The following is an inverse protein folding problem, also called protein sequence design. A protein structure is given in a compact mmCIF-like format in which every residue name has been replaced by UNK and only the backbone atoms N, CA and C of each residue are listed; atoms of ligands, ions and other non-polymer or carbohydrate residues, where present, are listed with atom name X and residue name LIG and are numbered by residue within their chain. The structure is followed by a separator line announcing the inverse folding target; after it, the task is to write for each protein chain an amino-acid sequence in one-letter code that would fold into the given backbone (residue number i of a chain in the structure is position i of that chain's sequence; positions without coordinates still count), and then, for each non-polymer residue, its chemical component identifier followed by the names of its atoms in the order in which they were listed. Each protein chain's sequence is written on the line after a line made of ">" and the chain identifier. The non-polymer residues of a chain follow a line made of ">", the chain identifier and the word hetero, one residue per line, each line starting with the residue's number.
data_IF_834322635089
#
_entry.id   IF_834322635089
#
_cell.length_a   1.000
_cell.length_b   1.000
_cell.length_c   1.000
_cell.angle_alpha   90.00
_cell.angle_beta   90.00
_cell.angle_gamma   90.00
#
_symmetry.space_group_name_H-M   'P 1'
#
loop_
_entity.id
_entity.type
_entity.pdbx_description
1 polymer ?
#
# COMPACT_ATOMS: atom_id res chain seq x y z
N UNK A 1 -0.18 -25.32 21.94
CA UNK A 1 0.65 -26.04 20.64
C UNK A 1 -0.36 -26.44 19.79
N UNK A 2 -0.55 -25.30 19.06
CA UNK A 2 -1.00 -25.65 17.39
C UNK A 2 0.16 -25.64 16.39
N UNK A 3 0.57 -27.02 16.28
CA UNK A 3 1.80 -26.89 14.43
C UNK A 3 0.65 -26.22 13.16
N UNK A 4 1.33 -24.74 13.29
CA UNK A 4 0.83 -23.92 11.65
C UNK A 4 2.13 -24.71 11.05
N UNK A 5 1.57 -25.71 10.07
CA UNK A 5 2.34 -26.46 8.93
C UNK A 5 2.43 -25.22 7.58
N UNK A 6 1.48 -24.42 7.43
CA UNK A 6 1.63 -23.22 6.24
C UNK A 6 1.36 -21.88 6.93
N UNK A 7 2.67 -21.75 7.12
CA UNK A 7 3.00 -20.37 7.30
C UNK A 7 3.50 -19.89 5.92
N UNK A 8 2.45 -19.15 5.31
CA UNK A 8 2.67 -18.65 3.96
C UNK A 8 3.43 -17.12 4.40
N UNK A 9 4.70 -17.18 3.72
CA UNK A 9 5.63 -15.99 4.08
C UNK A 9 4.81 -14.68 3.49
N UNK A 10 5.10 -13.44 3.60
CA UNK A 10 4.48 -12.13 3.51
C UNK A 10 4.20 -12.34 1.85
N UNK A 11 3.02 -11.81 1.13
CA UNK A 11 2.64 -11.99 -0.21
C UNK A 11 2.92 -10.76 -1.07
N UNK A 12 3.26 -11.24 -1.97
CA UNK A 12 3.63 -9.68 -3.51
C UNK A 12 3.18 -8.60 -2.70
N UNK A 13 4.27 -7.76 -3.27
CA UNK A 13 4.44 -6.24 -3.46
C UNK A 13 4.95 -5.68 -2.39
N UNK A 14 6.22 -5.80 -2.16
CA UNK A 14 7.61 -4.50 -1.92
C UNK A 14 8.09 -4.65 -2.86
N UNK A 15 8.57 -3.96 -3.51
CA UNK A 15 9.50 -3.97 -4.79
C UNK A 15 8.95 -4.12 -5.93
N UNK A 16 9.48 -3.91 -7.43
CA UNK A 16 8.97 -3.76 -8.86
C UNK A 16 8.30 -4.82 -8.94
N UNK A 17 7.31 -5.64 -10.26
CA UNK A 17 6.66 -6.16 -10.74
C UNK A 17 7.68 -7.37 -10.78
N UNK A 18 8.55 -7.76 -10.12
CA UNK A 18 9.66 -8.90 -10.27
C UNK A 18 8.96 -10.60 -10.67
N UNK A 19 7.84 -10.51 -10.21
CA UNK A 19 7.04 -11.54 -10.38
C UNK A 19 6.48 -12.28 -11.31
N UNK A 20 6.06 -10.74 -12.42
CA UNK A 20 5.42 -10.73 -13.28
C UNK A 20 5.54 -10.57 -14.58
N UNK A 21 7.12 -10.88 -14.91
CA UNK A 21 7.52 -11.29 -16.30
C UNK A 21 9.01 -12.54 -16.19
N UNK A 22 9.24 -12.55 -17.09
CA UNK A 22 10.75 -13.01 -17.27
C UNK A 22 11.80 -12.09 -17.27
N UNK A 23 12.90 -12.46 -16.93
CA UNK A 23 14.42 -12.11 -16.79
C UNK A 23 15.53 -12.62 -16.97
N UNK A 24 16.40 -11.50 -17.89
CA UNK A 24 17.62 -11.81 -18.31
C UNK A 24 18.77 -11.41 -17.74
N UNK A 25 19.50 -12.58 -17.26
CA UNK A 25 20.56 -12.43 -15.85
C UNK A 25 21.52 -13.19 -16.33
N UNK A 26 22.72 -12.01 -16.14
CA UNK A 26 23.97 -12.16 -16.16
C UNK A 26 25.10 -11.17 -15.87
N UNK A 27 26.36 -11.75 -16.31
CA UNK A 27 27.37 -10.56 -15.84
C UNK A 27 27.21 -8.93 -16.52
N UNK A 28 27.51 -8.23 -16.05
CA UNK A 28 27.29 -6.66 -16.78
C UNK A 28 28.17 -6.44 -17.74
N UNK A 29 28.07 -6.06 -18.97
CA UNK A 29 28.72 -6.41 -20.25
C UNK A 29 28.72 -7.53 -20.79
N UNK A 30 28.97 -8.67 -20.30
CA UNK A 30 28.65 -9.60 -21.06
C UNK A 30 27.63 -10.64 -21.25
N UNK A 31 27.64 -11.90 -21.69
CA UNK A 31 26.82 -12.15 -22.07
C UNK A 31 25.35 -12.98 -20.89
N UNK A 32 24.38 -13.01 -21.47
CA UNK A 32 23.08 -13.29 -20.15
C UNK A 32 23.49 -14.84 -20.10
N UNK A 33 23.10 -15.24 -19.35
CA UNK A 33 23.53 -16.63 -18.36
C UNK A 33 22.21 -17.39 -18.87
N UNK A 34 20.92 -16.51 -18.67
CA UNK A 34 20.01 -17.03 -18.96
C UNK A 34 18.82 -15.77 -19.25
N UNK A 35 18.04 -15.97 -20.48
CA UNK A 35 16.79 -15.14 -20.59
C UNK A 35 15.29 -15.55 -19.99
N UNK A 36 15.72 -17.04 -19.66
CA UNK A 36 14.04 -16.84 -18.92
C UNK A 36 14.10 -17.52 -17.44
N UNK A 37 15.06 -16.33 -16.78
CA UNK A 37 14.66 -16.11 -15.18
C UNK A 37 13.46 -15.64 -14.55
N UNK A 38 12.90 -16.39 -13.81
CA UNK A 38 11.55 -15.83 -13.38
C UNK A 38 11.60 -16.06 -11.54
N UNK A 39 11.71 -14.86 -11.22
CA UNK A 39 11.34 -14.55 -9.61
C UNK A 39 10.06 -15.13 -8.95
N UNK A 40 10.22 -16.38 -8.98
CA UNK A 40 8.19 -17.31 -8.45
C UNK A 40 7.71 -16.10 -7.00
N UNK A 41 6.39 -16.13 -6.88
CA UNK A 41 6.24 -15.03 -5.63
C UNK A 41 6.70 -16.00 -4.09
N UNK A 42 6.96 -17.12 -4.53
CA UNK A 42 6.74 -18.36 -3.35
C UNK A 42 8.18 -18.04 -3.03
N UNK A 43 8.96 -17.20 -3.64
CA UNK A 43 10.72 -16.64 -3.18
C UNK A 43 11.38 -18.07 -3.92
N UNK A 44 10.92 -18.94 -4.72
CA UNK A 44 12.04 -19.39 -5.60
C UNK A 44 12.40 -18.86 -6.99
N UNK A 45 13.47 -19.40 -7.55
CA UNK A 45 14.04 -18.75 -9.22
C UNK A 45 13.38 -20.23 -9.97
N UNK A 46 12.90 -19.95 -10.50
CA UNK A 46 12.29 -20.74 -11.74
C UNK A 46 13.10 -20.68 -13.30
N UNK A 47 12.69 -21.10 -14.14
CA UNK A 47 12.97 -21.26 -15.03
C UNK A 47 14.69 -21.20 -15.63
N UNK A 48 15.55 -20.66 -14.26
CA UNK A 48 16.85 -21.04 -14.90
C UNK A 48 17.08 -21.90 -13.33
N UNK A 49 18.32 -22.81 -13.28
CA UNK A 49 18.83 -23.63 -12.18
C UNK A 49 20.25 -23.04 -12.16
N UNK A 50 20.76 -22.90 -11.32
CA UNK A 50 22.16 -22.65 -10.89
C UNK A 50 22.59 -23.04 -9.22
N UNK A 51 23.86 -23.55 -8.44
CA UNK A 51 23.68 -23.74 -7.01
C UNK A 51 23.88 -22.27 -6.27
N UNK A 52 24.17 -21.17 -6.76
CA UNK A 52 24.14 -19.84 -6.53
C UNK A 52 23.11 -18.92 -6.36
N UNK A 53 22.51 -19.28 -7.12
CA UNK A 53 20.76 -18.36 -7.28
C UNK A 53 19.67 -19.36 -7.36
N UNK A 54 19.54 -19.94 -6.19
CA UNK A 54 17.98 -20.79 -5.39
C UNK A 54 16.42 -20.27 -5.32
N UNK A 55 17.01 -19.22 -4.59
CA UNK A 55 15.78 -18.60 -4.02
C UNK A 55 16.57 -17.07 -4.13
N UNK A 56 15.29 -15.98 -3.82
CA UNK A 56 15.16 -14.55 -3.85
C UNK A 56 14.16 -14.53 -2.74
N UNK A 57 14.04 -13.23 -1.84
CA UNK A 57 13.77 -11.77 -1.18
C UNK A 57 13.74 -11.04 -1.45
N UNK A 58 12.90 -10.26 -0.70
CA UNK A 58 12.89 -8.01 -0.52
C UNK A 58 13.14 -8.16 1.09
N UNK A 59 14.53 -7.50 1.28
CA UNK A 59 15.24 -7.36 2.70
C UNK A 59 15.84 -5.61 2.71
N UNK A 60 15.28 -4.89 3.51
CA UNK A 60 15.33 -3.14 3.74
C UNK A 60 15.51 -2.80 1.93
N UNK A 61 14.53 -2.80 1.37
CA UNK A 61 14.42 -1.91 0.33
C UNK A 61 15.03 -2.58 -0.68
N UNK A 62 15.77 -3.98 -0.72
CA UNK A 62 16.96 -4.17 -1.66
C UNK A 62 16.51 -5.67 -1.90
N UNK A 63 16.51 -6.13 -3.10
CA UNK A 63 16.45 -7.78 -4.08
C UNK A 63 17.33 -8.14 -3.42
N UNK A 64 17.55 -9.29 -3.34
CA UNK A 64 18.84 -10.20 -2.45
C UNK A 64 18.32 -11.73 -3.33
N UNK A 65 19.09 -12.46 -4.21
CA UNK A 65 19.12 -13.79 -4.19
C UNK A 65 20.44 -14.80 -3.49
N UNK A 66 19.89 -15.51 -2.94
CA UNK A 66 20.31 -16.68 -2.07
C UNK A 66 20.90 -17.61 -2.64
N UNK A 67 22.01 -18.18 -2.72
CA UNK A 67 22.17 -19.47 -3.14
C UNK A 67 21.25 -20.90 -2.92
N UNK A 68 21.79 -22.42 -2.79
CA UNK A 68 21.23 -23.22 -1.88
C UNK A 68 21.46 -23.49 -0.84
N UNK A 69 22.49 -23.40 -0.50
CA UNK A 69 22.87 -23.19 1.45
C UNK A 69 22.51 -21.93 2.07
N UNK A 70 21.28 -21.13 1.28
CA UNK A 70 20.40 -20.14 1.70
C UNK A 70 21.59 -18.84 2.16
N UNK A 71 23.29 -18.99 1.98
CA UNK A 71 24.21 -17.71 1.73
C UNK A 71 23.58 -16.40 0.77
N UNK A 72 23.59 -15.35 1.20
CA UNK A 72 23.69 -13.99 0.31
C UNK A 72 24.51 -14.25 -1.02
N UNK A 73 24.47 -14.25 -1.98
CA UNK A 73 24.42 -14.61 -3.70
C UNK A 73 24.93 -13.27 -4.05
N UNK A 74 23.97 -12.58 -4.15
CA UNK A 74 23.43 -11.41 -4.61
C UNK A 74 22.51 -10.18 -4.59
N UNK A 75 23.05 -9.23 -4.12
CA UNK A 75 22.21 -8.06 -3.73
C UNK A 75 22.17 -6.74 -4.52
N UNK A 76 21.27 -6.16 -4.80
CA UNK A 76 20.86 -4.76 -5.69
C UNK A 76 21.43 -3.74 -5.01
N UNK A 77 21.95 -3.46 -6.02
CA UNK A 77 22.78 -1.95 -5.50
C UNK A 77 21.92 -0.30 -6.64
N UNK A 78 21.33 -0.74 -7.64
CA UNK A 78 20.90 -0.18 -8.22
C UNK A 78 19.31 -0.65 -9.27
N UNK A 79 18.38 0.31 -9.26
CA UNK A 79 17.38 -0.24 -10.14
C UNK A 79 17.23 1.43 -11.34
N UNK A 80 17.30 0.88 -12.66
CA UNK A 80 16.71 2.10 -13.21
C UNK A 80 15.71 1.16 -14.58
N UNK A 81 15.20 2.30 -15.58
CA UNK A 81 14.56 1.76 -16.66
C UNK A 81 15.12 2.36 -17.62
N UNK A 82 15.64 1.70 -19.24
CA UNK A 82 16.20 1.80 -20.08
C UNK A 82 15.07 3.04 -20.89
N UNK A 83 15.49 3.23 -22.02
CA UNK A 83 14.63 4.16 -22.85
C UNK A 83 13.32 3.09 -23.34
N UNK A 84 12.85 1.87 -23.36
CA UNK A 84 12.19 0.92 -23.88
C UNK A 84 11.35 1.13 -22.30
N UNK A 85 11.19 1.09 -21.74
CA UNK A 85 11.04 1.68 -20.13
C UNK A 85 10.82 0.34 -19.42
N UNK A 86 11.91 -0.52 -20.10
CA UNK A 86 12.20 -1.67 -19.38
C UNK A 86 12.97 -1.44 -17.86
N UNK A 87 13.22 -2.51 -17.04
CA UNK A 87 13.42 -2.36 -15.63
C UNK A 87 14.97 -3.32 -15.35
N UNK A 88 15.77 -2.61 -15.37
CA UNK A 88 17.11 -2.74 -15.18
C UNK A 88 17.80 -2.72 -13.87
N UNK A 89 18.26 -4.49 -13.20
CA UNK A 89 18.69 -3.92 -11.67
C UNK A 89 20.00 -4.57 -11.76
N UNK A 90 21.10 -3.78 -11.31
CA UNK A 90 22.38 -4.17 -11.25
C UNK A 90 22.60 -4.69 -9.68
N UNK A 91 23.41 -5.93 -9.80
CA UNK A 91 23.35 -6.94 -8.70
C UNK A 91 24.68 -6.97 -8.11
N UNK A 92 25.67 -7.14 -7.46
CA UNK A 92 26.91 -7.05 -6.54
C UNK A 92 26.49 -8.29 -5.45
N UNK A 93 27.71 -8.81 -5.54
CA UNK A 93 28.55 -9.92 -4.84
C UNK A 93 28.54 -9.21 -3.90
N UNK A 94 28.45 -9.72 -2.58
CA UNK A 94 28.04 -8.97 -0.96
C UNK A 94 29.84 -9.21 -0.52
N UNK A 95 30.76 -10.04 -0.87
CA UNK A 95 32.03 -10.10 -0.24
C UNK A 95 32.99 -9.69 -1.90
N UNK A 96 32.70 -9.39 -2.98
CA UNK A 96 33.44 -9.07 -4.46
C UNK A 96 32.91 -8.43 -4.84
N UNK A 97 33.21 -6.91 -4.72
CA UNK A 97 31.93 -6.02 -5.12
C UNK A 97 32.26 -5.46 -5.99
N UNK A 98 33.96 -5.86 -7.08
CA UNK A 98 33.78 -5.88 -7.91
C UNK A 98 32.79 -6.90 -9.09
N UNK A 99 32.57 -7.72 -8.85
CA UNK A 99 31.87 -8.56 -8.99
C UNK A 99 30.09 -7.95 -9.27
N UNK A 100 29.99 -7.58 -10.39
CA UNK A 100 28.36 -7.02 -10.81
C UNK A 100 27.93 -7.97 -12.19
N UNK A 101 26.06 -8.25 -11.49
CA UNK A 101 25.20 -8.77 -12.87
C UNK A 101 24.66 -8.24 -12.65
N UNK A 102 23.87 -8.12 -14.12
CA UNK A 102 22.51 -7.23 -14.53
C UNK A 102 21.61 -8.57 -14.50
N UNK A 103 20.24 -7.76 -14.18
CA UNK A 103 19.04 -8.43 -13.71
C UNK A 103 18.08 -7.59 -14.70
N UNK A 104 17.68 -7.79 -16.37
CA UNK A 104 17.32 -7.04 -16.95
C UNK A 104 15.55 -7.75 -17.48
N UNK A 105 14.58 -6.83 -17.61
CA UNK A 105 12.66 -7.15 -17.66
C UNK A 105 12.98 -7.76 -18.89
N UNK A 106 12.29 -8.70 -19.22
CA UNK A 106 11.78 -9.07 -20.89
C UNK A 106 10.69 -8.76 -21.22
N UNK A 107 10.47 -8.53 -22.31
CA UNK A 107 9.14 -7.83 -22.68
C UNK A 107 8.26 -8.93 -22.84
N UNK A 108 7.29 -8.27 -22.23
CA UNK A 108 5.65 -9.44 -22.05
C UNK A 108 5.20 -9.68 -23.45
N UNK A 109 5.37 -11.49 -23.53
CA UNK A 109 4.54 -11.88 -25.06
C UNK A 109 3.24 -12.25 -24.61
N UNK A 110 2.24 -11.26 -25.51
CA UNK A 110 1.08 -11.35 -25.38
C UNK A 110 0.07 -12.70 -26.59
N UNK A 111 0.02 -13.40 -25.36
CA UNK A 111 -1.21 -15.01 -25.66
C UNK A 111 -2.54 -14.27 -25.99
N UNK A 112 -2.87 -14.20 -27.80
CA UNK A 112 -4.13 -13.75 -27.58
C UNK A 112 -5.55 -14.90 -27.07
N UNK A 113 -6.25 -14.05 -26.94
CA UNK A 113 -7.99 -14.51 -26.60
C UNK A 113 -8.82 -14.02 -27.51
N UNK A 114 -9.56 -14.81 -28.61
CA UNK A 114 -10.55 -14.27 -29.17
C UNK A 114 -11.69 -14.07 -28.36
N UNK A 115 -12.69 -13.95 -29.08
CA UNK A 115 -14.10 -13.35 -28.64
C UNK A 115 -15.17 -14.11 -29.26
N UNK A 116 -16.42 -14.68 -29.16
CA UNK A 116 -17.76 -14.48 -29.97
C UNK A 116 -18.50 -13.32 -29.92
N UNK A 117 -19.09 -13.51 -30.76
CA UNK A 117 -20.18 -12.16 -30.75
C UNK A 117 -21.90 -12.60 -30.27
N UNK A 118 -22.56 -11.43 -30.64
CA UNK A 118 -24.08 -11.96 -31.09
C UNK A 118 -25.04 -11.49 -29.13
N UNK A 119 -26.10 -10.88 -29.24
CA UNK A 119 -27.22 -10.54 -29.67
C UNK A 119 -27.95 -9.55 -29.43
N UNK A 120 -28.54 -8.41 -29.53
CA UNK A 120 -29.37 -7.21 -28.88
C UNK A 120 -30.97 -7.59 -29.53
N UNK A 121 -31.64 -6.92 -28.61
CA UNK A 121 -33.22 -6.53 -28.79
C UNK A 121 -33.29 -5.13 -27.40
N UNK A 122 -33.77 -4.06 -28.26
CA UNK A 122 -34.65 -2.98 -27.83
C UNK A 122 -36.16 -3.46 -27.51
N UNK A 123 -36.74 -2.71 -27.23
CA UNK A 123 -37.27 -1.55 -25.76
C UNK A 123 -38.34 -1.70 -25.18
N UNK A 124 -38.72 -1.27 -23.50
CA UNK A 124 -40.29 -1.79 -23.45
C UNK A 124 -40.26 0.05 -22.12
N UNK A 125 -41.59 0.62 -22.36
CA UNK A 125 -41.96 1.64 -21.67
C UNK A 125 -41.89 2.08 -19.79
N UNK A 126 -41.61 2.85 -19.27
CA UNK A 126 -41.49 2.85 -17.56
C UNK A 126 -42.86 2.67 -16.84
N UNK A 127 -42.80 2.14 -15.77
CA UNK A 127 -44.00 2.13 -14.95
C UNK A 127 -43.70 3.60 -13.91
N UNK A 128 -45.02 3.95 -13.94
CA UNK A 128 -45.41 4.84 -12.68
C UNK A 128 -44.57 5.15 -10.83
N UNK A 129 -44.09 5.95 -10.62
CA UNK A 129 -43.91 5.91 -8.90
C UNK A 129 -44.85 6.35 -8.23
N UNK A 130 -45.22 5.75 -7.38
CA UNK A 130 -45.92 6.07 -6.03
C UNK A 130 -45.35 6.81 -5.04
N UNK A 131 -46.38 7.82 -4.19
CA UNK A 131 -45.74 8.90 -3.89
C UNK A 131 -44.79 8.30 -2.47
N UNK A 132 -43.69 8.87 -1.89
CA UNK A 132 -43.32 7.98 -0.73
C UNK A 132 -43.59 8.68 0.62
N UNK A 133 -43.97 7.97 1.69
CA UNK A 133 -44.71 7.72 2.71
C UNK A 133 -42.90 8.30 3.28
N UNK A 134 -42.19 8.71 4.45
CA UNK A 134 -41.53 9.07 4.98
C UNK A 134 -41.12 7.52 5.23
N UNK A 135 -39.40 7.02 5.43
CA UNK A 135 -38.90 5.46 5.84
C UNK A 135 -39.34 5.50 7.22
N UNK A 136 -39.83 4.26 7.88
CA UNK A 136 -40.10 4.04 9.28
C UNK A 136 -38.88 4.01 10.63
N UNK A 137 -38.70 3.77 11.39
CA UNK A 137 -37.30 3.58 12.01
C UNK A 137 -36.98 2.23 11.63
N UNK A 138 -37.65 1.20 11.82
CA UNK A 138 -36.90 0.32 11.22
C UNK A 138 -36.04 -0.16 9.87
N UNK A 139 -36.77 0.78 8.73
CA UNK A 139 -36.53 0.31 7.41
C UNK A 139 -35.12 1.47 7.64
N UNK A 140 -35.47 2.39 8.24
CA UNK A 140 -33.92 3.43 8.44
C UNK A 140 -32.65 2.73 8.72
N UNK A 141 -32.56 1.76 9.71
CA UNK A 141 -31.77 0.86 10.53
C UNK A 141 -31.53 0.50 9.76
N UNK A 142 -32.41 -0.52 9.26
CA UNK A 142 -32.38 -2.31 8.44
C UNK A 142 -33.13 -1.71 7.20
N UNK A 143 -31.90 -1.40 6.27
CA UNK A 143 -32.40 -0.84 4.79
C UNK A 143 -32.78 -2.47 4.07
N UNK A 144 -33.97 -2.64 3.92
CA UNK A 144 -33.97 -4.12 2.67
C UNK A 144 -33.62 -3.94 1.86
N UNK A 145 -33.91 -2.30 0.63
CA UNK A 145 -34.06 -2.22 -0.66
C UNK A 145 -32.59 -1.64 -1.05
N UNK A 146 -31.44 -1.99 -0.31
CA UNK A 146 -30.11 -1.72 -0.84
C UNK A 146 -29.97 -2.16 -2.51
N UNK A 147 -30.20 -1.32 -3.24
CA UNK A 147 -29.83 -1.58 -4.70
C UNK A 147 -28.25 -1.06 -5.05
N UNK A 148 -27.66 -1.49 -5.77
CA UNK A 148 -26.77 -1.27 -5.95
C UNK A 148 -26.98 -0.43 -7.61
N UNK A 149 -26.21 0.49 -7.07
CA UNK A 149 -26.57 2.09 -7.58
C UNK A 149 -25.59 1.71 -9.31
N UNK A 150 -25.77 1.85 -10.68
CA UNK A 150 -25.26 1.48 -11.36
C UNK A 150 -23.49 2.80 -11.66
N UNK A 151 -23.76 3.67 -10.83
CA UNK A 151 -22.45 4.77 -10.59
C UNK A 151 -21.25 4.15 -10.04
N UNK A 152 -20.12 4.12 -10.79
CA UNK A 152 -19.05 3.44 -10.79
C UNK A 152 -18.07 4.49 -10.64
N UNK A 153 -17.12 3.81 -9.35
CA UNK A 153 -16.05 4.99 -8.85
C UNK A 153 -15.07 4.95 -10.31
N UNK A 154 -14.54 5.90 -11.02
CA UNK A 154 -13.77 5.99 -11.88
C UNK A 154 -12.26 6.24 -11.58
N UNK A 155 -11.98 7.44 -10.74
CA UNK A 155 -10.78 7.36 -10.56
C UNK A 155 -10.63 8.15 -9.05
N UNK A 156 -9.57 7.56 -8.38
CA UNK A 156 -9.38 7.70 -7.21
C UNK A 156 -7.91 8.05 -6.99
N UNK A 157 -7.24 9.12 -5.94
CA UNK A 157 -6.10 9.57 -5.47
C UNK A 157 -6.05 9.22 -4.50
N UNK A 158 -4.97 7.83 -4.23
CA UNK A 158 -4.30 7.52 -3.14
C UNK A 158 -3.30 8.13 -2.42
N UNK A 159 -3.35 8.90 -1.46
CA UNK A 159 -2.28 9.80 -0.66
C UNK A 159 -1.71 8.69 0.66
N UNK A 160 -0.75 8.81 0.93
CA UNK A 160 -0.01 8.11 2.04
C UNK A 160 0.70 6.81 2.11
N UNK A 161 1.21 6.69 2.86
CA UNK A 161 2.66 5.65 3.30
C UNK A 161 2.38 3.96 2.34
N UNK A 162 3.77 3.31 3.18
CA UNK A 162 3.66 2.23 3.30
C UNK A 162 2.37 1.23 2.40
N UNK A 163 1.03 1.84 3.70
CA UNK A 163 -0.01 0.57 3.63
C UNK A 163 -0.69 0.93 2.51
N UNK A 164 -0.80 2.01 2.08
CA UNK A 164 -1.40 2.99 1.19
C UNK A 164 -0.72 2.43 -0.33
N UNK A 165 -0.01 2.15 -0.52
CA UNK A 165 1.23 1.75 -1.52
C UNK A 165 0.33 0.38 -1.78
N UNK A 166 0.23 -0.51 -0.89
CA UNK A 166 -0.64 -2.00 -0.65
C UNK A 166 -2.24 -2.02 -1.05
N UNK A 167 -3.25 -0.79 -0.53
CA UNK A 167 -4.36 -0.28 -0.81
C UNK A 167 -4.90 -0.09 -2.62
N UNK A 168 -3.32 0.61 -3.05
CA UNK A 168 -3.05 0.71 -4.48
C UNK A 168 -3.22 -0.25 -5.42
N UNK A 169 -2.13 -1.26 -5.13
CA UNK A 169 -1.58 -2.55 -5.71
C UNK A 169 -3.03 -3.37 -5.54
N UNK A 170 -3.75 -3.76 -4.60
CA UNK A 170 -4.80 -4.39 -4.16
C UNK A 170 -5.98 -3.89 -4.70
N UNK A 171 -6.48 -2.56 -4.77
CA UNK A 171 -7.68 -2.53 -5.23
C UNK A 171 -7.16 -2.43 -6.92
N UNK A 172 -6.47 -1.81 -7.56
CA UNK A 172 -6.40 -2.03 -8.72
C UNK A 172 -6.50 -3.39 -9.51
N UNK A 173 -5.82 -4.23 -8.61
CA UNK A 173 -6.10 -5.84 -8.95
C UNK A 173 -7.54 -6.34 -9.44
N UNK A 174 -8.50 -5.73 -7.88
CA UNK A 174 -9.81 -6.18 -7.83
C UNK A 174 -10.51 -5.45 -8.28
N UNK A 175 -10.07 -4.17 -8.98
CA UNK A 175 -11.30 -2.99 -9.38
C UNK A 175 -10.47 -2.25 -10.82
N UNK A 176 -10.07 -3.56 -11.85
CA UNK A 176 -9.44 -3.01 -12.95
C UNK A 176 -10.18 -1.80 -14.01
N UNK A 177 -11.43 -1.81 -13.44
CA UNK A 177 -12.55 -0.44 -14.20
C UNK A 177 -12.26 0.73 -13.67
N UNK A 178 -11.75 0.98 -12.67
CA UNK A 178 -11.15 2.01 -11.47
C UNK A 178 -9.53 2.32 -11.52
N UNK A 179 -9.43 3.89 -12.18
CA UNK A 179 -8.08 4.31 -12.14
C UNK A 179 -7.89 4.36 -10.68
N UNK A 180 -6.59 3.66 -10.02
CA UNK A 180 -6.00 4.99 -9.18
C UNK A 180 -4.70 5.03 -9.27
N UNK A 181 -4.75 6.60 -8.22
CA UNK A 181 -3.72 7.28 -9.00
C UNK A 181 -2.81 6.88 -7.51
N UNK A 182 -1.44 6.56 -6.73
CA UNK A 182 -0.81 7.05 -5.51
C UNK A 182 0.26 8.00 -5.94
N UNK A 183 0.71 8.49 -4.93
CA UNK A 183 1.47 9.40 -4.32
C UNK A 183 2.01 8.90 -2.84
N UNK A 184 3.35 8.67 -2.92
CA UNK A 184 3.97 8.60 -1.93
C UNK A 184 4.10 9.49 -0.76
N UNK A 185 3.36 9.28 0.18
CA UNK A 185 3.39 10.56 1.14
C UNK A 185 3.85 9.83 2.50
N UNK A 186 5.37 10.35 2.91
CA UNK A 186 6.05 10.17 4.08
C UNK A 186 6.27 10.84 5.04
N UNK A 187 5.40 11.35 5.81
CA UNK A 187 6.37 12.56 6.85
C UNK A 187 5.60 14.01 5.96
N UNK A 188 6.21 14.92 6.51
CA UNK A 188 5.75 16.09 5.83
C UNK A 188 6.69 16.50 4.85
N UNK A 189 6.53 15.79 3.66
CA UNK A 189 6.84 15.87 2.66
C UNK A 189 5.56 16.51 1.77
N UNK A 190 6.23 17.41 0.80
CA UNK A 190 4.97 18.51 0.53
C UNK A 190 4.84 17.58 -0.82
N UNK A 191 3.30 17.99 -1.25
CA UNK A 191 2.69 16.98 -2.23
C UNK A 191 3.06 17.80 -3.35
N UNK A 192 2.75 16.79 -4.34
CA UNK A 192 3.32 17.44 -5.69
C UNK A 192 2.41 18.84 -6.10
N UNK A 193 2.97 20.26 -6.81
CA UNK A 193 1.72 21.22 -6.84
C UNK A 193 0.65 20.75 -7.98
N UNK A 194 0.70 19.81 -8.74
CA UNK A 194 -0.61 18.97 -9.63
C UNK A 194 -0.70 17.40 -9.46
N UNK A 195 -1.53 16.94 -8.99
CA UNK A 195 -1.72 15.57 -8.80
C UNK A 195 -1.35 14.67 -10.48
N UNK A 196 -1.26 14.00 -10.38
CA UNK A 196 -0.81 12.99 -11.19
C UNK A 196 -1.78 13.13 -12.63
N UNK A 197 -3.18 13.25 -12.33
CA UNK A 197 -4.34 13.46 -13.70
C UNK A 197 -4.81 14.88 -13.16
N UNK A 198 -5.70 15.37 -14.00
CA UNK A 198 -6.28 16.95 -13.29
C UNK A 198 -7.08 16.61 -11.86
N UNK A 199 -7.28 17.72 -11.21
CA UNK A 199 -8.16 17.37 -9.71
C UNK A 199 -9.70 17.23 -10.17
N UNK A 200 -10.14 17.67 -11.40
CA UNK A 200 -11.44 17.56 -11.57
C UNK A 200 -11.82 15.88 -12.21
N UNK A 201 -10.65 15.12 -12.58
CA UNK A 201 -11.06 13.99 -12.94
C UNK A 201 -10.84 12.82 -12.10
N UNK A 202 -10.75 13.35 -10.59
CA UNK A 202 -10.92 12.87 -9.52
C UNK A 202 -12.07 12.38 -9.07
N UNK A 203 -12.90 11.37 -8.47
CA UNK A 203 -14.16 11.31 -7.52
C UNK A 203 -13.93 11.60 -6.51
N UNK A 204 -12.83 11.34 -5.52
CA UNK A 204 -12.26 10.92 -4.21
C UNK A 204 -11.00 11.17 -4.55
N UNK A 205 -10.24 11.92 -3.02
CA UNK A 205 -8.76 11.21 -2.61
C UNK A 205 -9.13 10.74 -1.67
N UNK A 206 -8.21 9.57 -1.00
CA UNK A 206 -8.01 8.99 0.10
C UNK A 206 -6.78 9.25 0.80
N UNK A 207 -6.79 10.06 2.01
CA UNK A 207 -5.82 9.75 2.65
C UNK A 207 -5.69 9.40 3.91
N UNK A 208 -4.20 8.57 4.09
CA UNK A 208 -3.64 7.80 4.99
C UNK A 208 -2.57 8.46 5.89
N UNK A 209 -2.71 9.02 6.96
CA UNK A 209 -1.34 9.43 7.90
C UNK A 209 -1.06 8.43 8.33
N UNK A 210 0.53 7.61 8.22
CA UNK A 210 0.66 6.46 8.65
C UNK A 210 0.83 6.68 10.50
N UNK A 211 0.19 6.40 11.45
CA UNK A 211 0.76 6.08 12.93
C UNK A 211 1.71 6.21 13.63
N UNK A 212 3.11 5.43 12.77
CA UNK A 212 4.30 5.32 13.10
C UNK A 212 4.87 7.15 12.79
N UNK A 213 4.39 7.79 11.76
CA UNK A 213 5.05 9.20 11.58
C UNK A 213 4.09 9.65 12.23
N UNK A 214 2.67 9.74 13.29
CA UNK A 214 2.52 10.17 13.88
C UNK A 214 3.05 10.12 15.57
N UNK A 215 3.52 9.13 15.83
CA UNK A 215 4.01 8.84 16.96
C UNK A 215 5.12 8.88 17.33
N UNK A 216 5.85 8.89 16.18
CA UNK A 216 7.47 9.16 15.81
C UNK A 216 8.63 7.47 16.56
N UNK A 217 9.75 7.50 16.81
CA UNK A 217 10.09 6.68 17.61
C UNK A 217 10.22 6.45 18.51
N UNK A 218 8.99 7.95 19.87
CA UNK A 218 9.00 7.66 21.15
C UNK A 218 8.12 6.15 21.67
N UNK A 219 7.39 5.53 20.55
CA UNK A 219 6.76 4.41 20.82
C UNK A 219 7.83 2.96 21.08
N UNK A 220 8.83 3.15 20.56
CA UNK A 220 9.62 2.19 20.68
C UNK A 220 11.04 2.23 22.34
N UNK A 221 10.33 3.95 22.68
CA UNK A 221 11.18 3.56 24.20
C UNK A 221 10.10 3.36 25.23
N UNK A 222 9.05 2.48 24.69
CA UNK A 222 7.54 1.63 25.84
C UNK A 222 8.05 1.49 27.38
N UNK A 223 9.09 1.21 27.88
CA UNK A 223 9.45 1.09 29.17
C UNK A 223 9.08 2.55 30.32
N UNK A 224 9.12 3.87 29.00
CA UNK A 224 8.84 4.87 29.55
C UNK A 224 7.60 5.72 30.11
N UNK A 225 6.73 4.24 29.35
CA UNK A 225 5.34 5.26 29.62
C UNK A 225 4.86 4.84 31.68
N UNK A 226 5.53 4.53 32.33
CA UNK A 226 5.71 5.01 33.22
C UNK A 226 6.44 6.26 34.02
N UNK A 227 6.89 7.01 33.08
CA UNK A 227 7.57 8.20 33.43
C UNK A 227 5.84 9.10 33.64
N UNK A 228 6.07 10.24 34.58
CA UNK A 228 5.24 11.32 34.83
C UNK A 228 5.16 12.31 33.49
N UNK A 229 4.19 12.47 32.86
CA UNK A 229 3.91 13.76 31.76
C UNK A 229 4.65 12.95 30.43
N UNK A 230 5.27 11.46 30.55
CA UNK A 230 5.85 11.36 29.19
C UNK A 230 4.54 11.16 28.11
N UNK A 231 3.75 10.51 28.67
CA UNK A 231 2.35 10.53 27.37
C UNK A 231 2.13 11.49 26.97
N UNK A 232 1.99 13.14 27.82
CA UNK A 232 1.36 14.03 27.55
C UNK A 232 2.15 14.55 26.39
N UNK A 233 3.33 14.16 26.62
CA UNK A 233 4.31 15.15 25.62
C UNK A 233 3.93 14.08 24.40
N UNK A 234 3.53 12.67 24.28
CA UNK A 234 3.95 12.32 23.11
C UNK A 234 2.46 12.71 22.17
N UNK A 235 1.64 12.99 22.92
CA UNK A 235 0.18 13.14 22.28
C UNK A 235 -0.01 14.53 21.61
N UNK A 236 0.88 15.62 22.74
CA UNK A 236 0.56 16.88 22.42
C UNK A 236 1.82 17.01 20.94
N UNK A 237 2.43 16.32 20.69
CA UNK A 237 3.72 16.18 20.02
C UNK A 237 2.73 15.58 18.74
N UNK A 238 2.21 14.68 18.96
CA UNK A 238 1.10 13.75 17.93
C UNK A 238 0.36 14.33 17.13
N UNK A 239 -0.58 15.46 18.25
CA UNK A 239 -1.43 16.20 17.65
C UNK A 239 -1.00 17.31 16.54
N UNK A 240 -0.10 18.08 16.96
CA UNK A 240 0.85 18.86 15.95
C UNK A 240 1.44 17.79 14.73
N UNK A 241 1.63 17.32 15.02
CA UNK A 241 2.39 16.23 13.57
C UNK A 241 0.98 16.26 12.73
N UNK A 242 -0.07 16.10 13.22
CA UNK A 242 -1.57 15.49 12.52
C UNK A 242 -1.55 16.53 11.85
N UNK A 243 -1.72 18.16 12.74
CA UNK A 243 -1.82 19.16 12.04
C UNK A 243 -1.27 19.50 10.71
N UNK A 244 -0.11 19.86 10.93
CA UNK A 244 0.80 19.51 9.97
C UNK A 244 0.56 19.15 8.75
N UNK A 245 0.52 17.32 9.00
CA UNK A 245 0.75 16.31 8.27
C UNK A 245 -0.75 16.28 7.24
N UNK A 246 -1.62 16.89 7.84
CA UNK A 246 -3.50 17.53 7.36
C UNK A 246 -3.70 18.23 6.10
N UNK A 247 -3.10 19.38 7.39
CA UNK A 247 -2.90 20.63 6.30
C UNK A 247 -2.23 20.52 4.93
N UNK A 248 -0.38 19.92 4.62
CA UNK A 248 0.12 19.50 4.19
C UNK A 248 -0.92 18.37 3.10
N UNK A 249 -1.37 17.96 3.26
CA UNK A 249 -2.01 16.61 2.44
C UNK A 249 -3.38 16.85 1.70
N UNK A 250 -4.07 18.52 2.33
CA UNK A 250 -5.42 18.81 2.10
C UNK A 250 -5.26 20.08 1.21
N UNK A 251 -4.31 19.75 0.54
CA UNK A 251 -3.91 20.70 -0.21
C UNK A 251 -5.06 20.96 -1.47
N UNK A 252 -5.25 19.59 -2.37
CA UNK A 252 -5.78 19.36 -3.39
C UNK A 252 -7.48 19.76 -3.29
N UNK A 253 -7.76 19.33 -1.70
CA UNK A 253 -9.35 19.37 -0.97
C UNK A 253 -9.66 21.32 -1.34
N UNK A 254 -8.64 21.44 -0.15
CA UNK A 254 -9.05 23.19 -0.67
C UNK A 254 -8.77 24.46 -1.75
N UNK A 255 -7.92 23.51 -2.61
CA UNK A 255 -7.48 24.44 -4.00
C UNK A 255 -8.93 23.64 -5.16
N UNK A 256 -9.50 22.82 -5.00
CA UNK A 256 -10.14 21.76 -5.79
C UNK A 256 -11.64 21.60 -5.43
N UNK A 257 -12.05 21.43 -4.15
CA UNK A 257 -13.04 20.73 -3.46
C UNK A 257 -13.21 19.14 -3.93
N UNK A 258 -11.81 18.67 -4.03
CA UNK A 258 -11.78 16.98 -4.17
C UNK A 258 -12.41 16.42 -2.80
N UNK A 259 -13.09 15.71 -2.73
CA UNK A 259 -13.83 14.88 -2.20
C UNK A 259 -12.74 14.49 -1.38
N UNK A 260 -12.21 14.01 0.48
CA UNK A 260 -11.40 13.48 0.98
C UNK A 260 -11.50 12.89 2.03
N UNK A 261 -11.29 11.02 1.57
CA UNK A 261 -11.74 10.76 3.44
C UNK A 261 -10.59 10.28 3.97
N UNK A 262 -10.41 10.63 5.10
CA UNK A 262 -9.18 10.72 6.09
C UNK A 262 -9.38 9.56 6.61
N UNK A 263 -8.19 8.35 6.53
CA UNK A 263 -8.54 6.86 7.31
C UNK A 263 -7.73 7.52 8.74
N UNK A 264 -8.33 6.90 10.03
CA UNK A 264 -8.25 6.65 10.96
C UNK A 264 -7.21 5.92 11.16
N UNK A 265 -6.56 5.73 12.46
CA UNK A 265 -5.47 4.93 12.87
C UNK A 265 -6.17 3.58 13.58
N UNK A 266 -5.63 2.33 12.86
CA UNK A 266 -6.05 1.26 13.76
C UNK A 266 -5.46 0.72 15.39
N UNK A 267 -6.63 0.97 15.86
CA UNK A 267 -6.75 0.91 17.75
C UNK A 267 -6.07 -0.67 18.14
N UNK A 268 -5.04 -0.91 18.57
CA UNK A 268 -4.79 -2.34 18.79
C UNK A 268 -5.93 -2.79 19.72
N UNK A 269 -5.91 -4.07 19.80
CA UNK A 269 -7.06 -4.85 20.24
C UNK A 269 -6.52 -5.20 21.83
N UNK A 270 -5.27 -4.98 21.95
CA UNK A 270 -4.54 -6.03 22.91
C UNK A 270 -3.96 -4.48 23.55
N UNK A 271 -4.23 -4.57 25.46
CA UNK A 271 -3.62 -3.47 25.82
C UNK A 271 -2.15 -3.34 26.33
N UNK A 272 -1.35 -2.15 25.76
CA UNK A 272 0.56 -2.49 25.98
C UNK A 272 0.64 -1.29 27.04
N UNK A 273 -0.50 -1.26 28.36
CA UNK A 273 0.15 -0.75 29.42
C UNK A 273 1.05 -1.20 30.25
N UNK A 274 2.09 -0.73 30.62
CA UNK A 274 3.16 -0.91 31.61
C UNK A 274 3.00 -2.51 32.53
N UNK A 275 2.20 -2.47 33.13
CA UNK A 275 1.23 -3.01 34.37
C UNK A 275 -0.09 -2.93 33.90
N UNK A 276 -0.72 -4.30 34.41
CA UNK A 276 -2.09 -5.00 34.60
C UNK A 276 -3.11 -3.69 35.05
N UNK A 277 -2.82 -3.04 36.42
CA UNK A 277 -3.40 -1.87 36.89
C UNK A 277 -3.84 -0.68 35.68
N UNK A 278 -2.65 -0.57 34.77
CA UNK A 278 -3.21 0.74 33.79
C UNK A 278 -3.14 0.44 32.80
N UNK A 279 -4.17 -0.71 32.71
CA UNK A 279 -4.99 -1.07 31.17
C UNK A 279 -6.31 -0.02 31.02
N UNK A 280 -6.04 0.73 29.86
CA UNK A 280 -7.26 1.19 29.69
C UNK A 280 -6.71 3.04 30.47
N UNK A 281 -5.71 3.04 30.78
CA UNK A 281 -5.36 4.02 31.49
C UNK A 281 -4.81 5.24 30.26
N UNK A 282 -4.10 6.53 31.16
CA UNK A 282 -3.98 7.40 29.91
C UNK A 282 -2.46 6.62 29.26
N UNK A 283 -1.58 6.12 29.59
CA UNK A 283 -0.64 5.42 29.77
C UNK A 283 -0.44 3.96 28.82
N UNK A 284 -2.03 3.71 28.05
CA UNK A 284 -2.24 3.04 27.86
C UNK A 284 -2.00 2.98 26.28
N UNK A 285 -1.72 2.50 25.27
CA UNK A 285 -1.03 2.56 23.48
C UNK A 285 -2.37 2.53 23.44
N UNK A 286 -3.72 1.27 23.24
CA UNK A 286 -4.86 1.48 23.09
C UNK A 286 -5.46 3.26 23.04
N UNK A 287 -5.37 3.19 24.45
CA UNK A 287 -5.99 4.81 24.54
C UNK A 287 -5.67 6.05 24.18
N UNK A 288 -4.21 5.85 23.99
CA UNK A 288 -3.19 7.04 23.38
C UNK A 288 -3.49 7.05 21.38
N UNK A 289 -3.74 5.77 21.12
CA UNK A 289 -4.40 5.97 19.53
C UNK A 289 -6.07 6.08 19.42
N UNK A 290 -6.61 5.68 20.29
CA UNK A 290 -8.25 6.21 20.31
C UNK A 290 -8.22 7.87 20.44
N UNK A 291 -7.50 8.40 21.31
CA UNK A 291 -7.23 9.79 21.26
C UNK A 291 -6.87 10.47 20.28
N UNK A 292 -6.18 10.01 19.75
CA UNK A 292 -5.38 10.35 18.56
C UNK A 292 -6.64 10.50 17.18
N UNK A 293 -6.90 8.91 17.20
CA UNK A 293 -8.54 9.03 16.36
C UNK A 293 -9.86 10.46 16.77
N UNK A 294 -9.83 10.05 18.28
CA UNK A 294 -10.85 11.47 18.50
C UNK A 294 -10.40 12.68 17.48
N UNK A 295 -9.27 13.20 17.88
CA UNK A 295 -8.91 14.50 17.64
C UNK A 295 -8.76 15.02 16.15
N UNK A 296 -8.47 13.26 15.41
CA UNK A 296 -8.25 13.48 14.00
C UNK A 296 -9.62 13.91 13.62
N UNK A 297 -10.70 13.44 14.16
CA UNK A 297 -12.32 13.48 13.67
C UNK A 297 -12.34 14.59 14.02
N UNK A 298 -12.29 15.24 14.99
CA UNK A 298 -12.45 17.11 15.40
C UNK A 298 -11.88 17.72 14.18
N UNK A 299 -10.38 17.33 13.87
CA UNK A 299 -9.97 18.38 13.26
C UNK A 299 -10.20 18.42 11.41
N UNK A 300 -11.07 17.39 10.95
CA UNK A 300 -11.44 16.67 9.89
C UNK A 300 -12.72 17.31 9.56
N UNK A 301 -13.48 18.05 10.74
CA UNK A 301 -14.81 18.73 10.47
C UNK A 301 -14.42 19.96 10.51
N UNK A 302 -13.30 20.31 11.07
CA UNK A 302 -12.99 21.80 10.76
C UNK A 302 -12.59 22.53 9.65
N UNK A 303 -11.86 21.75 8.32
CA UNK A 303 -11.66 21.52 7.45
C UNK A 303 -12.83 21.53 6.23
#
# INVERSE_FOLDING_TARGET
>A
MIETKDFQGPPKNISPPLTEGSWSFGPVGGFFLTESLILSPNGTIDGYYHHNERSWRIENYRLLILGEDGNLMWRSIEAFKDPEGLINIILEHPVATDTRFLLKQNTPQSKSKQLPQDEVPAPAAPPTQPISQGLSDADFLFPSDLEVTPVKVGNVLLVGSCLTALYHEQLQARHPETKFDYIPYNFVSVLPEAPPSPASEYDFQYLQIPLRSVLSDRVIWGFRFNEEGFTKTILQDAYSIIDAMLSSAMIYNEQHGLLTFVSNFIVPQMSTASSMYERGSNNDLTTIVQRLNDYLNEKSREL
#
